data_IF_242022609625
#
_entry.id   IF_242022609625
#
_cell.length_a   1.000
_cell.length_b   1.000
_cell.length_c   1.000
_cell.angle_alpha   90.00
_cell.angle_beta   90.00
_cell.angle_gamma   90.00
#
_symmetry.space_group_name_H-M   'P 1'
#
loop_
_entity.id
_entity.type
_entity.pdbx_description
1 polymer ?
#
# COMPACT_ATOMS: atom_id res chain seq x y z
N UNK A 1 -75.79 81.53 -20.29
CA UNK A 1 -75.73 80.59 -21.14
C UNK A 1 -75.33 81.29 -22.31
N UNK A 2 -74.27 81.47 -22.72
CA UNK A 2 -73.52 81.89 -24.25
C UNK A 2 -74.16 81.23 -25.64
N UNK A 3 -74.38 82.17 -26.27
CA UNK A 3 -75.11 80.96 -27.42
C UNK A 3 -73.55 80.21 -28.19
N UNK A 4 -73.73 78.64 -28.66
CA UNK A 4 -72.60 78.86 -29.16
C UNK A 4 -72.71 78.58 -30.86
N UNK A 5 -71.62 79.25 -31.26
CA UNK A 5 -71.14 80.13 -32.30
C UNK A 5 -71.57 79.03 -33.49
N UNK A 6 -72.40 79.50 -34.41
CA UNK A 6 -72.96 78.31 -35.54
C UNK A 6 -72.38 79.51 -37.01
N UNK A 7 -71.64 78.85 -37.72
CA UNK A 7 -71.21 79.35 -38.66
C UNK A 7 -72.49 78.98 -40.17
N UNK A 8 -73.02 78.34 -40.01
CA UNK A 8 -74.30 78.91 -40.99
C UNK A 8 -75.15 79.79 -41.08
N UNK A 9 -75.08 79.72 -39.29
CA UNK A 9 -75.97 81.15 -39.04
C UNK A 9 -75.11 82.46 -39.33
N UNK A 10 -74.13 82.70 -39.02
CA UNK A 10 -73.36 83.72 -39.22
C UNK A 10 -72.88 84.20 -40.54
N UNK A 11 -72.34 83.69 -41.44
CA UNK A 11 -71.93 83.43 -42.70
C UNK A 11 -73.63 83.37 -43.90
N UNK A 12 -74.47 83.04 -43.69
CA UNK A 12 -75.61 82.57 -44.39
C UNK A 12 -76.52 83.61 -44.49
N UNK A 13 -76.86 84.41 -45.38
CA UNK A 13 -77.68 85.37 -45.55
C UNK A 13 -78.97 84.93 -46.01
N UNK A 14 -79.78 85.35 -45.18
CA UNK A 14 -81.07 84.66 -45.50
C UNK A 14 -81.81 85.44 -46.53
N UNK A 15 -82.83 84.61 -47.13
CA UNK A 15 -83.54 85.24 -48.19
C UNK A 15 -84.49 84.61 -48.11
N UNK A 16 -85.69 85.05 -48.79
CA UNK A 16 -86.97 84.23 -49.26
C UNK A 16 -87.21 84.58 -50.01
N UNK A 17 -87.89 83.44 -50.96
CA UNK A 17 -88.80 83.64 -52.16
C UNK A 17 -89.92 83.22 -52.52
N UNK A 18 -90.80 84.12 -52.81
CA UNK A 18 -92.46 83.31 -52.58
C UNK A 18 -92.80 83.47 -54.19
N UNK A 19 -92.25 84.41 -55.18
CA UNK A 19 -93.13 84.17 -56.27
C UNK A 19 -91.64 84.39 -57.23
N UNK A 20 -92.02 83.69 -58.60
CA UNK A 20 -90.71 84.09 -59.49
C UNK A 20 -90.23 85.51 -59.71
N UNK A 21 -91.06 86.50 -59.94
CA UNK A 21 -90.94 88.04 -60.07
C UNK A 21 -90.73 88.95 -58.77
N UNK A 22 -90.51 88.02 -58.19
CA UNK A 22 -90.05 88.62 -56.75
C UNK A 22 -88.44 89.58 -56.65
N UNK A 23 -88.29 90.84 -55.91
CA UNK A 23 -86.76 91.51 -55.79
C UNK A 23 -86.35 90.51 -54.87
N UNK A 24 -85.26 90.29 -54.79
CA UNK A 24 -84.47 90.38 -53.38
C UNK A 24 -83.57 91.31 -52.64
N UNK A 25 -84.14 91.96 -51.81
CA UNK A 25 -84.55 93.43 -51.70
C UNK A 25 -82.99 93.64 -51.09
N UNK A 26 -81.60 92.86 -50.69
CA UNK A 26 -80.86 93.41 -50.26
C UNK A 26 -79.43 93.12 -50.93
N UNK A 27 -78.53 93.86 -51.26
CA UNK A 27 -77.42 93.86 -52.15
C UNK A 27 -76.55 92.82 -50.76
N UNK A 28 -76.21 91.56 -52.17
CA UNK A 28 -76.06 90.49 -51.00
C UNK A 28 -74.02 90.59 -51.33
N UNK A 29 -73.52 90.51 -49.63
CA UNK A 29 -72.25 90.34 -49.39
C UNK A 29 -70.98 88.85 -49.59
N UNK A 30 -70.01 89.03 -50.52
CA UNK A 30 -69.35 88.29 -50.90
C UNK A 30 -68.35 88.40 -50.04
N UNK A 31 -66.84 88.32 -49.59
CA UNK A 31 -65.32 88.57 -48.96
C UNK A 31 -64.65 87.64 -49.81
N UNK A 32 -64.14 88.03 -50.93
CA UNK A 32 -62.98 87.24 -51.06
C UNK A 32 -61.67 86.61 -50.34
N UNK A 33 -61.43 87.55 -49.06
CA UNK A 33 -60.86 86.53 -48.22
C UNK A 33 -61.41 85.44 -47.30
N UNK A 34 -62.67 85.06 -47.37
CA UNK A 34 -63.31 84.48 -46.19
C UNK A 34 -63.32 82.76 -47.20
N UNK A 35 -62.66 82.15 -46.92
CA UNK A 35 -62.18 80.53 -46.66
C UNK A 35 -63.21 79.99 -47.29
N UNK A 36 -64.44 80.06 -47.32
CA UNK A 36 -65.48 79.63 -47.73
C UNK A 36 -67.09 79.89 -47.25
N UNK A 37 -67.08 80.88 -46.63
CA UNK A 37 -68.16 81.13 -45.39
C UNK A 37 -68.65 82.29 -45.67
N UNK A 38 -69.28 82.80 -46.76
CA UNK A 38 -70.44 83.75 -47.40
C UNK A 38 -71.59 82.70 -48.18
N UNK A 39 -72.71 83.28 -48.11
CA UNK A 39 -73.62 82.45 -48.78
C UNK A 39 -74.99 82.71 -48.83
N UNK A 40 -76.13 81.70 -49.03
CA UNK A 40 -77.37 82.22 -49.58
C UNK A 40 -78.08 81.37 -48.42
N UNK A 41 -78.56 81.12 -47.41
CA UNK A 41 -79.41 80.57 -46.49
C UNK A 41 -81.42 80.84 -47.31
N UNK A 42 -81.02 79.93 -48.84
CA UNK A 42 -82.80 80.29 -49.36
C UNK A 42 -83.92 79.68 -48.42
N UNK A 43 -85.09 80.15 -48.35
CA UNK A 43 -86.36 79.38 -48.37
C UNK A 43 -87.37 80.35 -49.41
N UNK A 44 -87.35 78.99 -49.92
CA UNK A 44 -88.70 79.14 -50.54
C UNK A 44 -90.32 78.92 -50.46
N UNK A 45 -91.24 79.59 -50.85
CA UNK A 45 -92.77 79.71 -50.46
C UNK A 45 -93.47 79.84 -51.44
N UNK A 46 -94.82 79.79 -51.56
CA UNK A 46 -95.61 79.96 -52.60
C UNK A 46 -97.24 80.11 -51.66
N UNK A 47 -97.50 81.67 -52.29
CA UNK A 47 -98.42 82.66 -51.53
C UNK A 47 -98.15 82.63 -50.14
N UNK A 48 -97.12 82.50 -49.12
CA UNK A 48 -96.96 82.71 -48.01
C UNK A 48 -96.74 80.88 -47.34
N UNK A 49 -97.23 80.03 -48.04
CA UNK A 49 -96.80 78.59 -47.07
C UNK A 49 -95.77 78.07 -47.99
N UNK A 50 -94.97 77.46 -47.14
CA UNK A 50 -93.49 76.62 -47.31
C UNK A 50 -94.26 75.81 -48.52
N UNK A 51 -93.21 76.17 -49.51
CA UNK A 51 -93.10 75.03 -50.61
C UNK A 51 -91.91 73.59 -50.31
N UNK A 52 -92.92 72.53 -51.34
CA UNK A 52 -91.89 71.43 -50.93
C UNK A 52 -91.19 70.72 -52.38
N UNK A 53 -89.98 71.10 -52.11
CA UNK A 53 -89.38 70.69 -53.62
C UNK A 53 -88.64 69.96 -53.45
N UNK A 54 -88.99 68.74 -53.21
CA UNK A 54 -88.42 67.40 -52.76
C UNK A 54 -88.06 66.56 -54.46
N UNK A 55 -86.57 66.34 -54.90
CA UNK A 55 -86.63 66.01 -56.11
C UNK A 55 -85.89 67.22 -56.92
N UNK A 56 -86.16 68.44 -56.33
CA UNK A 56 -86.06 69.44 -57.92
C UNK A 56 -84.70 70.06 -57.49
N UNK A 57 -83.79 70.06 -58.62
CA UNK A 57 -82.70 71.27 -58.65
C UNK A 57 -83.25 72.48 -58.28
N UNK A 58 -82.46 72.91 -57.36
CA UNK A 58 -82.30 74.34 -57.18
C UNK A 58 -80.96 74.92 -56.79
N UNK A 59 -80.84 75.99 -58.33
CA UNK A 59 -79.16 76.16 -58.76
C UNK A 59 -78.80 77.70 -58.36
N UNK A 60 -78.03 78.22 -58.38
CA UNK A 60 -77.33 79.76 -58.71
C UNK A 60 -76.77 79.84 -59.89
N UNK A 61 -77.44 80.64 -60.97
CA UNK A 61 -76.76 80.71 -62.48
C UNK A 61 -76.15 82.03 -61.76
N UNK A 62 -74.90 82.66 -62.11
CA UNK A 62 -73.96 83.38 -62.08
C UNK A 62 -73.00 83.93 -62.53
N UNK A 63 -72.91 85.01 -63.07
CA UNK A 63 -71.64 85.41 -64.29
C UNK A 63 -71.13 87.36 -63.24
N UNK A 64 -69.62 87.03 -63.07
CA UNK A 64 -68.61 87.55 -62.44
C UNK A 64 -68.30 88.78 -63.32
N UNK A 65 -67.63 89.76 -63.17
CA UNK A 65 -67.48 90.72 -64.36
C UNK A 65 -65.90 90.73 -64.65
N UNK A 66 -65.00 89.41 -64.02
CA UNK A 66 -64.08 89.25 -64.27
C UNK A 66 -63.79 88.16 -65.51
N UNK A 67 -65.25 87.23 -65.85
CA UNK A 67 -65.32 86.08 -66.94
C UNK A 67 -65.96 84.89 -66.07
N UNK A 68 -65.47 85.08 -65.04
CA UNK A 68 -66.22 83.66 -64.31
C UNK A 68 -66.99 83.58 -64.25
N UNK A 69 -68.07 82.58 -64.82
CA UNK A 69 -69.52 82.20 -64.48
C UNK A 69 -69.47 80.60 -64.13
N UNK A 70 -70.58 80.05 -63.64
CA UNK A 70 -71.13 79.15 -63.09
C UNK A 70 -72.50 78.78 -62.88
N UNK A 71 -73.09 77.40 -63.04
CA UNK A 71 -74.13 76.80 -62.45
C UNK A 71 -74.51 76.47 -61.00
N UNK A 72 -74.10 76.90 -60.13
CA UNK A 72 -73.88 76.03 -58.42
C UNK A 72 -74.63 76.17 -58.21
N UNK A 73 -74.73 74.62 -58.17
CA UNK A 73 -76.40 73.61 -56.70
C UNK A 73 -76.19 74.34 -55.84
N UNK A 74 -77.50 74.61 -55.04
CA UNK A 74 -77.45 74.38 -53.46
C UNK A 74 -77.90 73.06 -53.03
N UNK A 75 -77.29 73.19 -51.17
CA UNK A 75 -77.73 71.84 -50.66
C UNK A 75 -78.65 72.08 -50.32
N UNK A 76 -80.14 70.77 -50.26
CA UNK A 76 -81.09 71.19 -49.59
C UNK A 76 -80.49 71.07 -47.77
N UNK A 77 -81.18 71.39 -47.24
CA UNK A 77 -81.25 71.33 -45.44
C UNK A 77 -82.54 70.73 -45.06
N UNK A 78 -83.18 71.11 -46.02
CA UNK A 78 -84.78 70.66 -45.80
C UNK A 78 -85.83 71.00 -47.01
N UNK A 79 -85.77 69.96 -47.91
CA UNK A 79 -86.42 70.44 -49.37
C UNK A 79 -87.66 70.50 -49.03
N UNK A 80 -88.14 69.12 -48.40
CA UNK A 80 -89.63 69.33 -47.82
C UNK A 80 -90.22 70.59 -47.39
N UNK A 81 -89.24 71.63 -46.96
CA UNK A 81 -89.50 72.64 -46.27
C UNK A 81 -89.09 74.01 -47.08
N UNK A 82 -88.54 73.48 -49.06
CA UNK A 82 -88.26 74.35 -49.32
C UNK A 82 -86.65 75.20 -48.79
N UNK A 83 -85.85 74.80 -48.18
CA UNK A 83 -85.12 75.42 -47.45
C UNK A 83 -83.64 75.11 -47.83
N UNK A 84 -83.32 75.73 -48.39
CA UNK A 84 -82.03 75.37 -49.17
C UNK A 84 -80.36 76.14 -48.44
N UNK A 85 -79.10 75.75 -48.79
CA UNK A 85 -78.05 76.70 -48.52
C UNK A 85 -76.90 76.64 -49.75
N UNK A 86 -76.15 77.92 -49.85
CA UNK A 86 -75.36 77.62 -50.67
C UNK A 86 -74.16 78.69 -50.60
N UNK A 87 -72.64 78.13 -50.07
CA UNK A 87 -71.63 78.85 -50.28
C UNK A 87 -71.11 79.27 -51.31
N UNK A 88 -71.03 80.23 -51.22
CA UNK A 88 -70.62 81.50 -53.06
C UNK A 88 -69.14 80.52 -53.24
N UNK A 89 -69.01 79.76 -54.54
CA UNK A 89 -68.31 79.18 -54.45
C UNK A 89 -66.35 79.95 -55.02
N UNK A 90 -65.69 79.57 -54.91
CA UNK A 90 -64.34 80.17 -54.50
C UNK A 90 -63.83 81.15 -56.39
N UNK A 91 -64.58 80.27 -57.27
CA UNK A 91 -64.59 80.89 -58.85
C UNK A 91 -65.35 82.16 -58.50
N UNK A 92 -66.31 82.56 -57.93
CA UNK A 92 -66.90 83.48 -57.93
C UNK A 92 -66.36 84.74 -56.62
N UNK A 93 -65.33 84.00 -55.81
CA UNK A 93 -65.29 84.95 -54.62
C UNK A 93 -63.86 85.81 -55.14
N UNK A 94 -63.98 86.66 -56.40
CA UNK A 94 -63.40 87.69 -56.79
C UNK A 94 -63.78 88.74 -56.56
N UNK A 95 -62.68 89.97 -56.19
CA UNK A 95 -63.43 91.08 -55.73
C UNK A 95 -63.91 91.92 -56.69
N UNK A 96 -65.03 91.96 -56.77
CA UNK A 96 -66.24 92.44 -57.47
C UNK A 96 -67.55 92.24 -57.41
N UNK A 97 -68.75 92.81 -58.43
CA UNK A 97 -69.87 92.63 -58.95
C UNK A 97 -70.15 91.27 -59.63
N UNK A 98 -71.00 90.53 -58.99
CA UNK A 98 -71.56 89.29 -59.82
C UNK A 98 -72.93 89.92 -59.77
N UNK A 99 -73.36 89.46 -61.06
CA UNK A 99 -74.62 89.27 -61.33
C UNK A 99 -75.17 87.76 -61.12
N UNK A 100 -76.47 87.77 -60.61
CA UNK A 100 -76.98 85.98 -60.00
C UNK A 100 -78.40 86.01 -60.25
N UNK A 101 -79.35 84.89 -60.40
CA UNK A 101 -80.40 84.09 -60.32
C UNK A 101 -80.24 83.20 -59.55
N UNK A 102 -81.44 82.83 -58.69
CA UNK A 102 -82.03 81.34 -58.71
C UNK A 102 -82.70 80.82 -59.37
N UNK A 103 -82.25 79.83 -60.13
CA UNK A 103 -83.30 79.11 -61.14
C UNK A 103 -83.64 77.59 -60.59
N UNK A 104 -84.70 76.90 -60.50
CA UNK A 104 -85.32 75.67 -60.40
C UNK A 104 -85.89 75.22 -61.06
N UNK A 105 -85.25 73.53 -60.96
CA UNK A 105 -84.95 72.61 -62.71
C UNK A 105 -86.11 71.80 -62.20
N UNK A 106 -86.82 71.06 -63.62
CA UNK A 106 -87.56 70.17 -64.24
C UNK A 106 -86.38 68.83 -64.54
N UNK A 107 -85.63 68.34 -63.81
CA UNK A 107 -84.56 67.44 -63.97
C UNK A 107 -83.79 68.54 -64.73
N UNK A 108 -82.95 67.56 -65.47
CA UNK A 108 -81.56 68.04 -65.54
C UNK A 108 -81.33 69.11 -66.68
N UNK A 109 -82.61 69.38 -67.63
CA UNK A 109 -81.93 70.00 -68.59
C UNK A 109 -83.00 71.72 -69.32
N UNK A 110 -83.58 72.14 -68.27
CA UNK A 110 -84.29 73.00 -68.44
C UNK A 110 -84.97 74.01 -67.07
N UNK A 111 -84.82 75.45 -66.78
CA UNK A 111 -85.51 75.73 -65.57
C UNK A 111 -87.01 75.93 -65.70
N UNK A 112 -87.56 75.24 -64.81
CA UNK A 112 -88.68 75.53 -64.63
C UNK A 112 -89.76 77.11 -64.26
N UNK A 113 -88.70 77.81 -63.54
CA UNK A 113 -88.81 79.07 -62.93
C UNK A 113 -87.52 79.54 -62.25
N UNK A 114 -87.94 80.96 -61.76
CA UNK A 114 -86.36 81.19 -61.26
C UNK A 114 -87.17 82.96 -60.84
N UNK A 115 -85.92 83.19 -59.79
CA UNK A 115 -86.23 85.00 -59.34
C UNK A 115 -85.89 86.02 -60.52
N UNK A 116 -86.10 86.88 -60.35
CA UNK A 116 -85.62 88.35 -61.03
C UNK A 116 -83.82 88.28 -60.65
N UNK A 117 -82.72 88.81 -61.17
CA UNK A 117 -81.59 88.94 -61.71
C UNK A 117 -81.31 89.65 -60.40
N UNK A 118 -80.16 89.42 -59.38
CA UNK A 118 -79.79 90.42 -58.03
C UNK A 118 -78.44 90.41 -58.63
N UNK A 119 -77.93 91.54 -57.56
CA UNK A 119 -76.55 91.83 -57.68
C UNK A 119 -75.78 91.28 -56.08
N UNK A 120 -74.72 90.62 -56.38
CA UNK A 120 -73.87 90.17 -54.97
C UNK A 120 -72.44 90.57 -55.30
N UNK A 121 -72.34 91.70 -54.65
CA UNK A 121 -70.73 92.17 -54.00
C UNK A 121 -69.89 91.84 -53.40
N UNK A 122 -68.73 91.29 -54.13
CA UNK A 122 -67.15 90.65 -53.26
C UNK A 122 -66.50 91.57 -53.05
N UNK A 123 -66.32 92.09 -52.16
CA UNK A 123 -65.33 92.78 -51.21
C UNK A 123 -64.47 92.58 -51.25
N UNK A 124 -63.45 93.13 -51.34
CA UNK A 124 -61.44 93.13 -51.47
C UNK A 124 -61.30 93.21 -50.01
N UNK A 125 -60.61 92.06 -49.85
CA UNK A 125 -59.51 92.02 -48.48
C UNK A 125 -58.73 93.46 -48.02
N UNK A 126 -59.41 93.83 -46.70
CA UNK A 126 -58.39 94.84 -46.56
C UNK A 126 -56.84 95.00 -46.18
N UNK A 127 -56.41 93.59 -46.13
CA UNK A 127 -54.86 93.29 -46.40
C UNK A 127 -54.18 92.65 -47.47
N UNK A 128 -53.71 93.44 -48.07
CA UNK A 128 -52.91 92.63 -49.04
C UNK A 128 -52.02 91.57 -48.93
N UNK A 129 -52.31 90.58 -48.69
CA UNK A 129 -51.42 88.86 -48.20
C UNK A 129 -50.30 88.84 -49.08
N UNK A 130 -50.03 89.34 -50.31
CA UNK A 130 -48.86 89.47 -50.73
C UNK A 130 -47.99 89.95 -49.89
N UNK A 131 -47.95 91.24 -50.26
CA UNK A 131 -47.24 92.31 -48.92
C UNK A 131 -46.84 91.23 -47.53
N UNK A 132 -48.17 91.04 -47.19
CA UNK A 132 -48.03 90.60 -45.56
C UNK A 132 -47.00 89.18 -45.86
N UNK A 133 -47.14 88.69 -46.69
CA UNK A 133 -46.00 87.03 -46.73
C UNK A 133 -44.77 87.34 -46.97
N UNK A 134 -44.57 88.35 -47.83
CA UNK A 134 -43.05 89.19 -47.76
C UNK A 134 -41.83 89.58 -47.18
N UNK A 135 -42.79 89.21 -45.42
CA UNK A 135 -42.27 90.16 -44.41
C UNK A 135 -41.04 88.97 -44.18
N UNK A 136 -39.45 89.44 -44.27
CA UNK A 136 -38.77 88.41 -43.64
C UNK A 136 -38.60 87.60 -42.69
N UNK A 137 -39.40 88.28 -41.23
CA UNK A 137 -39.62 87.40 -40.14
C UNK A 137 -40.88 85.96 -40.68
N UNK A 138 -41.62 86.37 -41.45
CA UNK A 138 -42.34 84.72 -41.63
C UNK A 138 -41.28 84.11 -42.81
N UNK A 139 -40.72 84.80 -43.66
CA UNK A 139 -39.91 83.90 -44.23
C UNK A 139 -38.82 82.61 -43.68
N UNK A 140 -38.35 83.69 -42.39
CA UNK A 140 -37.31 82.88 -41.54
C UNK A 140 -38.19 81.52 -40.91
N UNK A 141 -39.14 81.93 -40.45
CA UNK A 141 -40.57 80.98 -39.86
C UNK A 141 -40.77 79.77 -40.46
N UNK A 142 -41.08 80.51 -41.66
CA UNK A 142 -41.52 78.96 -42.55
C UNK A 142 -39.89 78.28 -42.95
N UNK A 143 -38.55 78.67 -43.21
CA UNK A 143 -37.34 77.79 -42.80
C UNK A 143 -37.30 77.13 -41.83
N UNK A 144 -37.21 77.80 -40.64
CA UNK A 144 -36.77 77.54 -39.37
C UNK A 144 -37.89 76.05 -39.13
N UNK A 145 -39.23 75.99 -39.43
CA UNK A 145 -40.22 75.13 -39.32
C UNK A 145 -39.95 73.85 -40.52
N UNK A 146 -39.78 74.20 -41.63
CA UNK A 146 -39.15 72.84 -42.42
C UNK A 146 -37.71 72.63 -42.31
N UNK A 147 -37.01 72.91 -41.70
CA UNK A 147 -35.60 72.59 -40.86
C UNK A 147 -35.88 71.66 -39.89
N UNK A 148 -36.84 72.40 -38.98
CA UNK A 148 -37.59 71.22 -37.90
C UNK A 148 -37.92 70.07 -38.19
N UNK A 149 -39.07 70.02 -38.98
CA UNK A 149 -39.89 68.84 -39.78
C UNK A 149 -38.32 67.91 -40.54
N UNK A 150 -37.09 68.59 -41.30
CA UNK A 150 -35.97 67.53 -41.57
C UNK A 150 -35.43 66.93 -40.46
N UNK A 151 -34.90 67.40 -39.56
CA UNK A 151 -33.96 67.31 -38.34
C UNK A 151 -35.10 66.07 -37.92
N UNK A 152 -36.15 66.37 -37.13
CA UNK A 152 -37.23 65.08 -36.91
C UNK A 152 -37.21 63.70 -37.29
N UNK A 153 -37.50 64.01 -38.48
CA UNK A 153 -37.32 62.42 -39.77
C UNK A 153 -35.99 62.15 -40.04
N UNK A 154 -35.05 62.82 -39.55
CA UNK A 154 -33.61 62.34 -39.49
C UNK A 154 -33.31 61.84 -38.47
N UNK A 155 -33.83 62.37 -36.69
CA UNK A 155 -33.65 61.72 -35.63
C UNK A 155 -34.61 60.13 -35.40
N UNK A 156 -35.76 60.23 -36.36
CA UNK A 156 -36.42 58.76 -36.34
C UNK A 156 -36.06 58.14 -37.04
N UNK A 157 -35.27 58.45 -38.18
CA UNK A 157 -34.53 57.53 -38.71
C UNK A 157 -33.03 57.18 -38.35
N UNK A 158 -32.36 57.58 -37.39
CA UNK A 158 -31.53 57.74 -36.79
C UNK A 158 -31.60 56.93 -35.00
N UNK A 159 -33.30 56.69 -34.97
CA UNK A 159 -33.13 56.21 -33.39
C UNK A 159 -33.98 54.55 -34.31
N UNK A 160 -34.44 54.52 -34.93
CA UNK A 160 -34.77 53.26 -35.74
C UNK A 160 -33.26 52.35 -36.18
N UNK A 161 -32.57 53.24 -36.92
CA UNK A 161 -31.46 52.50 -37.11
C UNK A 161 -30.56 52.29 -35.66
N UNK A 162 -30.14 52.35 -34.67
CA UNK A 162 -30.21 52.40 -33.33
C UNK A 162 -30.43 51.18 -32.59
N UNK A 163 -32.36 51.11 -32.77
CA UNK A 163 -33.03 50.18 -32.16
C UNK A 163 -32.68 48.56 -32.74
N UNK A 164 -32.63 48.58 -34.41
CA UNK A 164 -32.22 47.77 -35.19
C UNK A 164 -31.00 47.58 -34.21
N UNK A 165 -30.05 48.17 -34.74
CA UNK A 165 -28.48 47.73 -33.86
C UNK A 165 -28.40 47.25 -32.88
N UNK A 166 -29.09 47.49 -32.14
CA UNK A 166 -28.86 47.44 -30.77
C UNK A 166 -29.91 46.09 -30.38
N UNK A 167 -30.57 44.97 -31.42
CA UNK A 167 -31.56 44.41 -31.30
C UNK A 167 -30.35 43.26 -31.81
N UNK A 168 -29.81 43.69 -32.99
CA UNK A 168 -28.55 42.59 -33.61
C UNK A 168 -28.16 42.55 -32.52
N UNK A 169 -27.36 43.48 -31.42
CA UNK A 169 -26.20 42.83 -30.68
C UNK A 169 -27.16 42.18 -29.52
N UNK A 170 -28.29 42.45 -29.47
CA UNK A 170 -28.85 41.55 -28.58
C UNK A 170 -28.96 40.18 -28.79
N UNK A 171 -29.23 39.74 -29.78
CA UNK A 171 -29.14 38.71 -30.51
C UNK A 171 -27.82 37.69 -30.31
N UNK A 172 -27.02 38.57 -30.91
CA UNK A 172 -25.52 38.03 -31.36
C UNK A 172 -24.76 37.76 -29.37
N UNK A 173 -25.71 38.40 -28.66
CA UNK A 173 -25.30 37.89 -27.56
C UNK A 173 -25.59 36.85 -26.59
N UNK A 174 -27.02 36.67 -26.95
CA UNK A 174 -27.51 35.50 -26.57
C UNK A 174 -27.16 34.02 -27.31
N UNK A 175 -26.83 33.96 -28.86
CA UNK A 175 -26.20 33.34 -29.24
C UNK A 175 -24.42 32.84 -28.77
N UNK A 176 -23.75 34.24 -28.38
CA UNK A 176 -22.74 33.98 -27.67
C UNK A 176 -22.86 33.18 -26.07
N UNK A 177 -23.67 33.25 -25.70
CA UNK A 177 -24.23 32.64 -23.98
C UNK A 177 -24.59 31.45 -24.66
N UNK A 178 -25.43 31.00 -25.79
CA UNK A 178 -25.92 29.73 -25.85
C UNK A 178 -24.20 28.84 -26.19
N UNK A 179 -23.17 29.43 -26.61
CA UNK A 179 -22.03 28.91 -27.52
C UNK A 179 -21.37 28.26 -26.16
N UNK A 180 -21.22 29.68 -25.42
CA UNK A 180 -20.60 29.17 -24.27
C UNK A 180 -21.45 27.91 -23.23
N UNK A 181 -22.27 28.18 -22.61
CA UNK A 181 -23.42 27.21 -22.42
C UNK A 181 -22.92 25.87 -22.96
N UNK A 182 -23.10 25.73 -24.08
CA UNK A 182 -22.41 24.63 -24.52
C UNK A 182 -21.08 24.09 -24.88
N UNK A 183 -20.36 24.99 -24.57
CA UNK A 183 -18.62 24.31 -24.52
C UNK A 183 -18.44 24.05 -22.80
N UNK A 184 -19.17 24.81 -22.06
CA UNK A 184 -19.34 24.02 -20.77
C UNK A 184 -19.75 22.67 -20.42
N UNK A 185 -20.80 22.54 -21.15
CA UNK A 185 -21.24 21.41 -20.93
C UNK A 185 -20.30 20.16 -21.53
N UNK A 186 -19.73 20.87 -22.86
CA UNK A 186 -19.32 19.59 -23.55
C UNK A 186 -17.61 19.88 -22.53
N UNK A 187 -17.17 20.54 -21.73
CA UNK A 187 -15.77 20.39 -20.96
C UNK A 187 -16.37 19.90 -19.75
N UNK A 188 -17.65 19.67 -19.13
CA UNK A 188 -17.91 18.68 -18.24
C UNK A 188 -18.08 17.36 -18.83
N UNK A 189 -18.67 17.10 -19.86
CA UNK A 189 -18.54 15.50 -20.11
C UNK A 189 -17.36 15.35 -20.37
N UNK A 190 -16.35 16.03 -20.97
CA UNK A 190 -14.99 15.52 -21.13
C UNK A 190 -14.11 15.35 -20.14
N UNK A 191 -14.39 16.03 -18.68
CA UNK A 191 -14.23 16.16 -17.15
C UNK A 191 -14.37 14.34 -16.67
N UNK A 192 -16.12 14.77 -17.00
CA UNK A 192 -16.30 13.17 -16.39
C UNK A 192 -15.41 11.67 -17.45
N UNK A 193 -15.75 11.99 -18.36
CA UNK A 193 -14.98 10.49 -19.01
C UNK A 193 -13.41 10.69 -18.59
N UNK A 194 -13.05 11.41 -18.35
CA UNK A 194 -11.28 11.61 -18.16
C UNK A 194 -11.44 10.85 -16.70
N UNK A 195 -12.33 11.29 -15.59
CA UNK A 195 -12.38 10.42 -14.14
C UNK A 195 -12.60 9.26 -14.58
N UNK A 196 -13.85 9.05 -15.04
CA UNK A 196 -13.62 7.30 -15.40
C UNK A 196 -12.80 6.54 -16.27
N UNK A 197 -11.82 6.94 -16.92
CA UNK A 197 -10.72 6.49 -17.26
C UNK A 197 -9.62 6.70 -16.44
N UNK A 198 -9.44 7.60 -15.43
CA UNK A 198 -8.42 7.28 -14.01
C UNK A 198 -9.01 6.22 -13.22
N UNK A 199 -10.38 6.14 -12.78
CA UNK A 199 -11.00 5.19 -12.13
C UNK A 199 -10.41 3.74 -12.58
N UNK A 200 -10.94 3.47 -14.22
CA UNK A 200 -10.69 2.44 -14.62
C UNK A 200 -9.32 1.76 -14.73
N UNK A 201 -8.10 2.88 -15.01
CA UNK A 201 -6.52 2.58 -14.79
C UNK A 201 -6.21 2.00 -13.34
N UNK A 202 -7.03 2.98 -12.34
CA UNK A 202 -6.81 2.66 -11.00
C UNK A 202 -7.01 0.70 -10.97
N UNK A 203 -8.03 0.51 -11.08
CA UNK A 203 -8.82 -0.66 -11.09
C UNK A 203 -7.72 -1.72 -12.22
N UNK A 204 -7.29 -1.06 -13.16
CA UNK A 204 -6.10 -2.18 -14.03
C UNK A 204 -4.36 -2.54 -13.03
N UNK A 205 -4.57 -0.80 -12.23
CA UNK A 205 -3.18 -1.03 -11.65
C UNK A 205 -3.28 -2.28 -10.39
N UNK A 206 -4.73 -2.06 -9.53
CA UNK A 206 -5.05 -2.95 -8.70
C UNK A 206 -5.21 -4.65 -9.09
N UNK A 207 -5.51 -4.91 -10.43
CA UNK A 207 -5.23 -6.51 -10.83
C UNK A 207 -4.26 -6.37 -11.18
N UNK A 208 -3.49 -5.74 -11.60
CA UNK A 208 -1.95 -5.92 -12.26
C UNK A 208 -1.01 -6.30 -11.06
N UNK A 209 -1.22 -5.70 -9.98
CA UNK A 209 -0.47 -5.91 -8.22
C UNK A 209 -0.80 -7.09 -7.89
N UNK A 210 -1.97 -7.65 -8.28
CA UNK A 210 -2.82 -9.18 -7.67
C UNK A 210 -2.42 -10.34 -8.64
N UNK A 211 -2.08 -10.09 -9.57
CA UNK A 211 -1.39 -10.88 -10.92
C UNK A 211 0.00 -11.11 -10.30
N UNK A 212 0.95 -9.89 -9.60
CA UNK A 212 2.28 -9.71 -9.41
C UNK A 212 2.63 -10.49 -7.99
N UNK A 213 1.49 -10.52 -6.84
CA UNK A 213 1.51 -11.19 -5.95
C UNK A 213 1.44 -12.70 -6.28
N UNK A 214 0.48 -13.21 -7.22
CA UNK A 214 0.23 -14.66 -7.28
C UNK A 214 0.98 -15.08 -8.31
N UNK A 215 2.24 -14.62 -8.57
CA UNK A 215 3.17 -15.04 -9.87
C UNK A 215 4.34 -15.44 -8.97
N UNK A 216 4.62 -14.42 -7.87
CA UNK A 216 5.61 -14.41 -6.67
C UNK A 216 4.94 -15.95 -5.92
N UNK A 217 3.97 -15.67 -5.26
CA UNK A 217 3.32 -16.87 -4.77
C UNK A 217 3.70 -18.25 -5.64
N UNK A 218 3.57 -18.38 -6.60
CA UNK A 218 3.59 -19.53 -7.72
C UNK A 218 5.29 -19.80 -7.66
N UNK A 219 5.90 -18.93 -7.58
CA UNK A 219 7.25 -18.90 -8.24
C UNK A 219 7.83 -19.36 -7.02
N UNK A 220 7.61 -18.79 -5.47
CA UNK A 220 7.84 -19.55 -4.06
C UNK A 220 7.68 -20.82 -3.98
N UNK A 221 6.53 -21.41 -4.59
CA UNK A 221 5.65 -23.08 -4.12
C UNK A 221 6.71 -23.63 -5.32
N UNK A 222 6.97 -23.09 -6.53
CA UNK A 222 7.90 -23.70 -7.34
C UNK A 222 9.38 -23.83 -7.16
N UNK A 223 9.95 -23.10 -6.13
CA UNK A 223 11.28 -23.63 -5.48
C UNK A 223 11.07 -24.40 -4.30
N UNK A 224 9.81 -24.51 -3.48
CA UNK A 224 9.52 -25.38 -2.62
C UNK A 224 9.76 -26.58 -3.05
N UNK A 225 9.07 -26.80 -4.57
CA UNK A 225 8.57 -27.90 -4.93
C UNK A 225 10.02 -28.82 -5.57
N UNK A 226 10.97 -27.74 -5.95
CA UNK A 226 12.25 -27.93 -6.54
C UNK A 226 12.91 -28.72 -5.38
N UNK A 227 13.26 -28.04 -4.27
CA UNK A 227 13.55 -28.32 -2.92
C UNK A 227 13.51 -29.72 -2.43
N UNK A 228 12.01 -30.25 -2.35
CA UNK A 228 11.21 -31.13 -2.11
C UNK A 228 11.83 -32.48 -2.51
N UNK A 229 11.93 -32.31 -4.16
CA UNK A 229 12.51 -33.01 -5.38
C UNK A 229 13.79 -33.45 -5.08
N UNK A 230 14.71 -32.23 -5.05
CA UNK A 230 16.04 -32.44 -4.45
C UNK A 230 16.21 -33.36 -3.35
N UNK A 231 15.49 -33.10 -2.29
CA UNK A 231 15.38 -34.02 -1.08
C UNK A 231 15.34 -35.69 -1.15
N UNK A 232 14.06 -35.84 -2.00
CA UNK A 232 13.49 -37.12 -2.28
C UNK A 232 14.79 -37.73 -2.64
N UNK A 233 15.01 -36.95 -3.65
CA UNK A 233 16.56 -37.48 -5.09
C UNK A 233 17.61 -37.76 -3.74
N UNK A 234 18.20 -37.33 -3.19
CA UNK A 234 19.10 -37.36 -2.16
C UNK A 234 19.02 -38.76 -1.18
N UNK A 235 17.49 -38.55 -0.75
CA UNK A 235 16.75 -39.47 -0.14
C UNK A 235 17.02 -41.01 -0.84
N UNK A 236 16.54 -41.12 -2.03
CA UNK A 236 16.75 -42.09 -2.66
C UNK A 236 17.87 -42.76 -2.93
N UNK A 237 19.17 -41.65 -3.48
CA UNK A 237 20.68 -42.25 -3.60
C UNK A 237 21.23 -42.60 -1.96
N UNK A 238 21.19 -42.05 -1.01
CA UNK A 238 21.04 -42.73 0.11
C UNK A 238 20.55 -44.50 0.43
N UNK A 239 19.13 -44.48 -0.15
CA UNK A 239 18.50 -45.38 0.36
C UNK A 239 18.97 -46.69 -0.57
N UNK A 240 19.86 -46.12 -2.25
CA UNK A 240 20.28 -47.07 -2.79
C UNK A 240 22.03 -47.47 -2.73
N UNK A 241 22.95 -46.60 -1.83
CA UNK A 241 23.58 -46.85 -0.69
C UNK A 241 23.49 -48.08 -0.16
N UNK A 242 22.81 -47.71 0.66
CA UNK A 242 22.66 -48.58 2.29
C UNK A 242 21.78 -49.98 1.31
N UNK A 243 20.85 -50.11 0.57
CA UNK A 243 20.65 -51.46 -0.15
C UNK A 243 21.22 -52.01 -1.06
N UNK A 244 22.35 -51.80 -2.00
CA UNK A 244 23.36 -52.56 -1.83
C UNK A 244 24.60 -52.79 -0.84
N UNK A 245 23.70 -54.12 -0.17
CA UNK A 245 24.39 -55.11 0.29
C UNK A 245 26.08 -55.13 -0.49
N UNK A 246 27.02 -55.70 0.22
CA UNK A 246 28.37 -55.89 -0.61
C UNK A 246 27.95 -56.88 -1.16
N UNK A 247 28.39 -56.78 -2.44
CA UNK A 247 28.28 -57.89 -3.66
C UNK A 247 29.15 -59.01 -3.67
N UNK A 248 29.26 -60.07 -4.09
CA UNK A 248 30.61 -60.68 -3.74
C UNK A 248 30.98 -61.31 -5.16
N UNK A 249 32.40 -61.64 -5.23
CA UNK A 249 32.50 -61.80 -6.72
C UNK A 249 33.84 -63.01 -6.61
N UNK A 250 33.81 -63.91 -7.47
CA UNK A 250 34.99 -65.18 -6.84
C UNK A 250 35.48 -64.88 -7.96
N UNK A 251 37.36 -64.20 -7.86
CA UNK A 251 37.93 -63.95 -8.58
C UNK A 251 38.47 -65.14 -9.43
N UNK A 252 38.69 -65.17 -11.50
CA UNK A 252 38.92 -66.09 -11.58
C UNK A 252 40.21 -66.75 -11.67
N UNK A 253 40.90 -67.61 -12.41
CA UNK A 253 42.01 -67.98 -11.97
C UNK A 253 43.12 -67.13 -12.31
N UNK A 254 42.99 -66.32 -13.36
CA UNK A 254 43.61 -64.94 -14.27
C UNK A 254 43.47 -63.47 -13.63
N UNK A 255 42.53 -63.77 -12.43
CA UNK A 255 41.99 -61.98 -12.03
C UNK A 255 42.77 -62.35 -10.48
N UNK A 256 43.92 -62.57 -9.92
CA UNK A 256 44.68 -62.46 -9.08
C UNK A 256 45.97 -62.77 -8.80
N UNK A 257 46.80 -62.06 -8.24
CA UNK A 257 48.51 -62.56 -8.61
C UNK A 257 48.62 -63.84 -7.83
N UNK A 258 49.22 -64.89 -8.26
CA UNK A 258 49.16 -66.04 -7.66
C UNK A 258 50.59 -65.77 -6.58
N UNK A 259 51.27 -65.55 -6.56
CA UNK A 259 52.37 -64.84 -5.20
C UNK A 259 51.88 -64.43 -4.31
N UNK A 260 51.18 -63.24 -4.44
CA UNK A 260 50.51 -62.73 -3.25
C UNK A 260 48.68 -62.76 -2.84
N UNK A 261 48.28 -63.50 -3.20
CA UNK A 261 46.64 -63.88 -3.60
C UNK A 261 46.38 -62.31 -3.88
N UNK A 262 46.40 -61.38 -4.16
CA UNK A 262 45.83 -60.10 -4.49
C UNK A 262 44.95 -59.99 -6.01
N UNK A 263 43.78 -59.82 -5.25
CA UNK A 263 42.84 -59.40 -7.06
C UNK A 263 44.04 -58.30 -8.13
N UNK A 264 44.02 -58.43 -9.32
CA UNK A 264 44.32 -58.08 -9.85
C UNK A 264 43.04 -57.10 -11.33
N UNK A 265 42.33 -56.81 -10.61
CA UNK A 265 40.87 -56.36 -11.48
C UNK A 265 41.30 -55.24 -11.89
N UNK A 266 41.05 -54.96 -13.44
CA UNK A 266 41.54 -53.26 -13.85
C UNK A 266 40.36 -52.39 -13.54
N UNK A 267 39.28 -52.77 -13.22
CA UNK A 267 38.20 -51.68 -12.69
C UNK A 267 36.87 -52.53 -11.37
N UNK A 268 38.29 -52.43 -10.30
CA UNK A 268 37.39 -52.54 -8.98
C UNK A 268 36.43 -51.60 -8.62
N UNK A 269 35.64 -52.77 -8.31
CA UNK A 269 34.61 -51.61 -7.22
C UNK A 269 34.24 -51.59 -5.95
N UNK A 270 33.88 -50.87 -5.34
CA UNK A 270 34.13 -50.29 -3.42
C UNK A 270 33.45 -51.30 -3.02
N UNK A 271 32.13 -51.69 -3.48
CA UNK A 271 30.55 -52.60 -3.27
C UNK A 271 30.85 -53.58 -3.14
N UNK A 272 31.75 -54.47 -3.75
CA UNK A 272 32.03 -55.86 -3.91
C UNK A 272 33.13 -56.26 -2.93
N UNK A 273 33.08 -57.12 -1.99
CA UNK A 273 33.88 -57.89 -1.90
C UNK A 273 34.16 -59.38 -2.26
N UNK A 274 35.40 -59.24 -2.71
CA UNK A 274 36.49 -60.00 -3.65
C UNK A 274 36.59 -61.10 -2.88
N UNK A 275 36.52 -62.35 -3.27
CA UNK A 275 37.48 -63.68 -3.05
C UNK A 275 38.02 -64.35 -3.91
N UNK A 276 39.43 -64.31 -3.54
CA UNK A 276 40.21 -65.16 -4.03
C UNK A 276 40.95 -66.56 -3.39
N UNK A 277 41.07 -67.64 -3.87
CA UNK A 277 41.07 -68.86 -3.40
C UNK A 277 42.58 -68.96 -2.55
N UNK A 278 42.09 -69.83 -1.25
CA UNK A 278 43.65 -69.81 -0.52
C UNK A 278 44.57 -70.32 -0.61
N UNK A 279 45.77 -70.11 -0.07
CA UNK A 279 46.87 -71.26 -0.53
C UNK A 279 46.73 -72.21 -0.18
N UNK A 280 46.04 -72.14 1.20
CA UNK A 280 45.72 -73.89 1.98
C UNK A 280 44.40 -73.54 2.12
N UNK A 281 43.51 -73.90 1.36
CA UNK A 281 41.93 -74.08 1.88
C UNK A 281 41.93 -75.06 3.10
N UNK A 282 41.08 -74.62 3.73
CA UNK A 282 40.64 -75.99 5.05
C UNK A 282 38.64 -75.86 4.87
N UNK A 283 38.29 -76.53 5.75
CA UNK A 283 37.33 -76.81 5.96
C UNK A 283 36.55 -75.64 6.65
N UNK A 284 37.74 -74.92 7.28
CA UNK A 284 37.07 -73.76 7.57
C UNK A 284 37.35 -72.18 7.19
N UNK A 285 37.83 -72.78 6.15
CA UNK A 285 38.77 -70.99 5.34
C UNK A 285 39.13 -71.61 3.85
N UNK A 286 38.20 -71.21 3.12
CA UNK A 286 38.92 -71.53 1.22
C UNK A 286 39.16 -70.55 0.52
N UNK A 287 38.77 -69.12 1.12
CA UNK A 287 38.92 -67.94 0.48
C UNK A 287 39.72 -66.83 1.03
N UNK A 288 40.36 -65.95 0.56
CA UNK A 288 40.85 -64.94 1.19
C UNK A 288 39.79 -63.46 0.44
N UNK A 289 39.23 -62.56 1.23
CA UNK A 289 38.20 -61.62 1.06
C UNK A 289 39.08 -60.01 1.18
N UNK A 290 39.18 -59.74 -0.22
CA UNK A 290 39.66 -58.18 -0.35
C UNK A 290 38.44 -57.42 -0.63
N UNK A 291 38.81 -56.47 -0.45
CA UNK A 291 38.06 -55.03 -0.62
C UNK A 291 39.20 -53.87 -1.50
N UNK A 292 37.99 -53.16 -2.50
CA UNK A 292 38.94 -52.01 -3.03
C UNK A 292 38.50 -50.86 -2.06
N UNK A 293 39.72 -50.52 -1.22
CA UNK A 293 40.08 -48.84 -1.31
C UNK A 293 40.16 -48.15 -2.20
N UNK A 294 38.78 -47.88 -2.84
CA UNK A 294 39.28 -46.40 -3.54
C UNK A 294 39.62 -45.00 -3.30
N UNK A 295 39.69 -44.90 -2.21
CA UNK A 295 40.42 -43.29 -1.85
C UNK A 295 42.04 -43.24 -1.47
N UNK A 296 42.52 -44.85 -1.06
CA UNK A 296 44.02 -45.45 -0.77
C UNK A 296 44.74 -46.31 -2.48
N UNK A 297 43.37 -45.98 -2.96
CA UNK A 297 43.73 -46.78 -4.40
C UNK A 297 45.01 -47.91 -4.24
N UNK A 298 44.17 -49.06 -3.53
CA UNK A 298 45.09 -49.71 -3.02
C UNK A 298 43.78 -51.49 -2.41
N UNK A 299 44.52 -52.14 -2.98
CA UNK A 299 43.40 -53.43 -1.98
C UNK A 299 44.02 -53.93 -0.68
N UNK A 300 42.75 -54.05 -0.10
CA UNK A 300 42.60 -54.31 1.22
C UNK A 300 41.74 -55.52 1.35
N UNK A 301 42.63 -56.49 2.79
CA UNK A 301 42.43 -57.51 2.67
C UNK A 301 41.45 -57.29 4.46
N UNK A 302 40.42 -58.22 3.93
CA UNK A 302 39.37 -58.39 5.53
C UNK A 302 39.61 -59.53 5.53
N UNK A 303 39.91 -59.43 7.25
CA UNK A 303 40.76 -60.64 7.51
C UNK A 303 41.74 -61.11 7.42
N UNK A 304 42.74 -61.69 8.70
CA UNK A 304 44.02 -62.35 8.78
C UNK A 304 43.49 -63.74 9.73
N UNK A 305 43.51 -64.47 9.23
CA UNK A 305 43.56 -66.18 10.47
C UNK A 305 45.03 -66.20 11.40
N UNK A 306 46.04 -65.29 10.60
CA UNK A 306 47.13 -65.47 11.29
C UNK A 306 47.52 -64.18 12.32
N UNK A 307 47.53 -64.86 13.59
CA UNK A 307 47.76 -63.83 14.84
C UNK A 307 49.18 -63.51 14.57
N UNK A 308 49.44 -62.67 14.51
CA UNK A 308 50.76 -62.05 14.72
C UNK A 308 50.84 -61.62 16.17
N UNK A 309 52.26 -62.31 16.83
CA UNK A 309 52.59 -62.22 18.09
C UNK A 309 53.67 -61.18 18.02
N UNK A 310 53.79 -60.36 19.08
CA UNK A 310 55.25 -59.44 19.43
C UNK A 310 56.12 -60.52 19.50
N UNK A 311 57.18 -61.09 19.20
CA UNK A 311 58.01 -61.56 19.97
C UNK A 311 59.01 -60.79 21.32
N UNK A 312 59.26 -61.61 22.03
CA UNK A 312 59.82 -60.67 23.51
C UNK A 312 61.24 -60.70 22.87
N UNK A 313 61.76 -59.24 23.07
CA UNK A 313 63.40 -58.80 22.65
C UNK A 313 64.11 -59.06 23.87
N UNK A 314 65.10 -58.98 23.55
CA UNK A 314 66.80 -59.02 24.67
C UNK A 314 66.76 -58.38 25.47
N UNK A 315 66.76 -56.95 25.59
CA UNK A 315 65.87 -56.21 27.06
C UNK A 315 64.96 -56.75 27.78
N UNK A 316 63.76 -57.34 27.53
CA UNK A 316 62.85 -57.71 28.05
C UNK A 316 63.57 -59.16 28.93
N UNK A 317 63.85 -59.88 28.19
CA UNK A 317 64.74 -60.75 28.68
C UNK A 317 65.79 -60.95 29.54
N UNK A 318 66.60 -59.87 29.21
CA UNK A 318 67.83 -59.37 30.11
C UNK A 318 67.20 -58.72 31.73
N UNK A 319 66.00 -57.96 31.61
CA UNK A 319 65.08 -57.44 32.75
C UNK A 319 64.95 -58.93 33.47
N UNK A 320 64.44 -59.91 33.16
CA UNK A 320 64.10 -60.88 33.47
C UNK A 320 65.34 -61.68 34.48
N UNK A 321 66.27 -61.99 33.95
CA UNK A 321 67.33 -62.14 34.33
C UNK A 321 67.90 -61.46 35.73
N UNK A 322 67.87 -60.19 35.59
CA UNK A 322 68.16 -59.32 36.43
C UNK A 322 67.54 -58.98 37.47
N UNK A 323 66.00 -59.51 37.66
CA UNK A 323 64.96 -59.23 38.34
C UNK A 323 64.45 -58.46 38.25
N UNK A 324 64.97 -57.18 37.58
CA UNK A 324 64.65 -56.02 37.40
C UNK A 324 63.36 -55.64 36.57
N UNK A 325 62.51 -56.71 35.98
CA UNK A 325 61.45 -56.89 35.62
C UNK A 325 60.08 -57.02 36.16
N UNK A 326 59.28 -55.65 36.30
CA UNK A 326 58.26 -55.54 37.44
C UNK A 326 57.19 -55.99 37.19
N UNK A 327 57.12 -55.86 35.59
CA UNK A 327 55.35 -55.74 34.67
C UNK A 327 55.06 -57.20 35.19
N UNK A 328 53.51 -56.83 34.87
CA UNK A 328 52.69 -58.46 35.28
C UNK A 328 52.81 -59.27 33.73
N UNK A 329 53.56 -59.49 32.93
CA UNK A 329 54.25 -59.75 31.34
C UNK A 329 52.97 -59.69 30.68
N UNK A 330 53.71 -59.66 29.33
CA UNK A 330 53.18 -58.87 28.38
C UNK A 330 52.77 -60.50 27.52
N UNK A 331 51.79 -60.37 26.31
CA UNK A 331 51.40 -61.54 25.37
C UNK A 331 52.62 -62.15 24.67
N UNK A 332 53.49 -61.34 24.47
CA UNK A 332 54.87 -61.57 23.52
C UNK A 332 55.50 -62.97 24.07
N UNK A 333 55.37 -63.78 22.79
CA UNK A 333 55.84 -65.01 22.65
C UNK A 333 57.59 -65.50 22.23
N UNK A 334 57.71 -66.21 23.30
CA UNK A 334 59.40 -66.70 23.25
C UNK A 334 60.02 -67.10 21.83
N UNK A 335 60.65 -67.20 20.79
CA UNK A 335 61.04 -67.10 19.60
C UNK A 335 62.07 -67.81 19.51
N UNK A 336 62.12 -68.93 18.50
CA UNK A 336 63.49 -69.59 18.16
C UNK A 336 65.02 -68.57 18.44
N UNK A 337 64.85 -67.37 18.25
CA UNK A 337 66.14 -66.44 18.48
C UNK A 337 66.41 -66.34 20.31
N UNK A 338 64.79 -66.04 20.80
CA UNK A 338 65.13 -65.73 21.91
C UNK A 338 65.12 -66.66 22.81
N UNK A 339 64.50 -68.02 22.28
CA UNK A 339 65.62 -68.95 23.41
C UNK A 339 66.77 -69.63 23.44
N UNK A 340 67.32 -69.02 22.34
CA UNK A 340 69.18 -69.33 22.10
C UNK A 340 69.65 -68.02 23.10
N UNK A 341 69.11 -66.76 23.14
CA UNK A 341 69.63 -65.50 23.83
C UNK A 341 70.01 -65.70 25.62
N UNK A 342 68.39 -66.70 25.79
CA UNK A 342 68.14 -67.11 27.37
C UNK A 342 68.99 -68.25 27.54
N UNK A 343 69.17 -69.67 26.81
CA UNK A 343 70.05 -70.30 27.03
C UNK A 343 71.69 -69.43 27.33
N UNK A 344 71.82 -68.71 26.28
CA UNK A 344 72.92 -68.17 27.32
C UNK A 344 73.04 -67.76 28.30
N UNK A 345 72.01 -66.91 28.66
CA UNK A 345 72.57 -66.05 29.83
C UNK A 345 71.97 -66.92 31.15
N UNK A 346 71.36 -68.31 31.40
CA UNK A 346 71.08 -69.40 31.67
C UNK A 346 72.74 -69.98 32.42
N UNK A 347 73.20 -70.43 31.46
CA UNK A 347 74.91 -70.64 31.08
C UNK A 347 75.87 -69.70 32.02
N UNK A 348 75.37 -68.49 31.85
CA UNK A 348 76.36 -67.23 32.33
C UNK A 348 75.77 -67.26 34.49
N UNK A 349 74.67 -67.38 34.69
CA UNK A 349 74.38 -67.79 36.12
C UNK A 349 74.80 -68.76 36.85
N UNK A 350 74.99 -70.09 35.97
CA UNK A 350 75.76 -71.38 36.91
C UNK A 350 77.00 -70.82 36.43
N UNK A 351 77.46 -70.13 35.66
CA UNK A 351 78.85 -70.53 36.06
C UNK A 351 80.00 -70.16 36.90
N UNK A 352 79.51 -69.54 37.72
CA UNK A 352 80.27 -68.95 39.31
C UNK A 352 79.85 -69.38 40.28
N UNK A 353 80.04 -70.97 40.60
CA UNK A 353 79.78 -71.29 41.90
C UNK A 353 81.58 -72.51 42.10
N UNK A 354 82.67 -71.34 42.06
CA UNK A 354 83.93 -72.00 42.73
C UNK A 354 84.04 -71.01 43.37
N UNK A 355 84.14 -71.17 44.67
CA UNK A 355 84.80 -69.97 45.83
C UNK A 355 85.43 -70.85 46.72
N UNK A 356 86.79 -70.68 47.20
CA UNK A 356 87.41 -70.75 48.06
C UNK A 356 87.61 -69.63 49.29
N UNK A 357 87.85 -69.67 50.67
CA UNK A 357 87.70 -69.10 51.70
C UNK A 357 89.69 -68.32 52.18
N UNK A 358 89.76 -67.55 52.34
CA UNK A 358 90.76 -67.32 53.15
C UNK A 358 91.09 -67.03 54.55
N UNK A 359 92.03 -67.13 55.08
CA UNK A 359 92.14 -66.75 56.89
C UNK A 359 92.16 -65.65 57.32
N UNK A 360 91.87 -64.48 56.64
CA UNK A 360 91.76 -63.24 56.96
C UNK A 360 89.77 -62.56 57.00
N UNK A 361 89.04 -63.88 56.96
CA UNK A 361 87.73 -63.96 57.22
C UNK A 361 87.35 -64.23 58.69
N UNK A 362 88.03 -64.16 59.55
CA UNK A 362 87.69 -63.82 61.14
C UNK A 362 88.66 -62.62 61.65
N UNK A 363 87.73 -61.16 61.76
CA UNK A 363 88.04 -60.14 61.94
C UNK A 363 88.19 -59.27 63.68
N UNK A 364 88.24 -60.76 65.06
CA UNK A 364 88.41 -60.52 65.81
C UNK A 364 88.95 -61.38 66.82
N UNK A 365 90.42 -61.64 67.05
CA UNK A 365 90.64 -62.86 68.14
C UNK A 365 90.31 -62.85 69.58
N UNK A 366 89.15 -62.75 69.86
CA UNK A 366 89.04 -62.52 71.22
C UNK A 366 87.26 -63.01 70.97
N UNK A 367 86.66 -64.36 71.80
CA UNK A 367 84.89 -64.34 71.78
C UNK A 367 84.62 -64.01 72.86
N UNK A 368 83.62 -62.79 72.95
CA UNK A 368 83.02 -61.80 74.23
C UNK A 368 82.20 -62.75 75.46
N UNK A 369 82.73 -62.60 76.27
CA UNK A 369 81.93 -63.60 77.45
C UNK A 369 80.40 -63.52 77.61
N UNK A 370 79.68 -63.15 76.92
CA UNK A 370 78.31 -63.34 76.48
C UNK A 370 78.04 -63.94 75.89
N UNK A 371 79.11 -65.22 75.35
CA UNK A 371 78.87 -66.39 74.38
C UNK A 371 78.92 -67.50 75.24
N UNK A 372 80.02 -67.68 76.54
CA UNK A 372 79.63 -68.56 77.52
C UNK A 372 78.87 -68.69 78.51
N UNK A 373 78.13 -68.21 78.48
CA UNK A 373 77.08 -67.97 79.68
C UNK A 373 75.98 -68.70 79.26
N UNK A 374 75.74 -69.59 79.03
CA UNK A 374 74.59 -71.27 79.73
C UNK A 374 74.60 -71.89 79.44
N UNK A 375 75.99 -72.63 80.26
CA UNK A 375 76.02 -74.18 79.99
C UNK A 375 77.27 -74.25 80.97
N UNK A 376 77.80 -73.48 81.50
CA UNK A 376 79.07 -73.62 82.55
C UNK A 376 78.66 -73.77 83.55
N UNK A 377 78.85 -74.71 84.67
CA UNK A 377 77.86 -74.62 85.73
C UNK A 377 78.51 -73.73 86.70
N UNK A 378 77.83 -72.55 86.99
CA UNK A 378 77.85 -70.97 87.69
C UNK A 378 77.62 -71.45 89.48
N UNK A 379 78.49 -70.77 90.38
CA UNK A 379 78.64 -71.02 91.70
C UNK A 379 77.08 -71.04 92.30
N UNK A 380 76.10 -70.15 91.54
CA UNK A 380 74.85 -70.67 92.07
C UNK A 380 74.09 -71.97 91.75
N UNK A 381 74.32 -72.40 90.75
CA UNK A 381 74.13 -74.00 90.29
C UNK A 381 74.69 -74.71 91.27
N UNK A 382 76.22 -74.24 92.00
CA UNK A 382 76.49 -75.36 92.98
C UNK A 382 76.09 -75.40 94.26
N UNK A 383 75.54 -74.41 94.43
CA UNK A 383 74.95 -73.61 95.97
C UNK A 383 73.49 -73.95 95.89
N UNK A 384 72.43 -74.62 94.54
CA UNK A 384 71.50 -75.03 94.60
C UNK A 384 71.31 -76.46 94.83
N UNK A 385 72.87 -76.79 94.00
CA UNK A 385 72.62 -78.24 94.26
C UNK A 385 73.05 -79.01 95.63
N UNK A 386 73.65 -77.96 96.35
CA UNK A 386 74.03 -78.42 97.69
C UNK A 386 73.02 -78.07 98.56
N UNK A 387 72.07 -76.94 97.94
CA UNK A 387 71.32 -76.83 98.90
C UNK A 387 69.54 -77.89 98.80
N UNK A 388 69.66 -78.58 97.44
CA UNK A 388 68.56 -79.45 97.55
C UNK A 388 69.20 -80.92 97.77
N UNK A 389 70.75 -80.96 98.45
CA UNK A 389 71.60 -82.28 99.10
C UNK A 389 71.58 -82.16 100.01
N UNK A 390 71.44 -80.85 100.76
CA UNK A 390 71.49 -81.02 102.68
C UNK A 390 70.04 -80.74 103.26
N UNK A 391 68.94 -80.35 102.10
CA UNK A 391 67.46 -80.75 102.04
C UNK A 391 67.08 -82.28 102.05
N UNK A 392 67.84 -82.82 101.67
CA UNK A 392 67.76 -84.58 102.09
C UNK A 392 68.46 -85.04 103.03
N UNK A 393 68.92 -84.23 103.87
CA UNK A 393 69.06 -84.69 105.15
C UNK A 393 68.49 -84.23 106.13
N UNK A 394 67.39 -85.07 106.79
CA UNK A 394 66.20 -85.04 107.54
C UNK A 394 66.49 -84.69 109.21
N UNK A 395 66.29 -82.68 109.39
CA UNK A 395 66.24 -82.65 110.75
C UNK A 395 65.21 -83.59 111.34
N UNK A 396 65.52 -84.05 112.44
CA UNK A 396 64.69 -84.72 113.44
C UNK A 396 64.03 -83.48 113.99
N UNK A 397 62.42 -83.74 113.57
CA UNK A 397 61.53 -82.98 114.12
C UNK A 397 61.09 -83.43 115.78
N UNK A 398 62.26 -82.77 116.72
CA UNK A 398 61.00 -82.76 118.25
C UNK A 398 62.17 -81.79 118.71
N UNK A 399 61.17 -80.84 119.02
CA UNK A 399 61.51 -80.23 119.91
C UNK A 399 59.97 -80.14 120.63
N UNK A 400 59.93 -81.06 121.38
CA UNK A 400 60.17 -81.32 122.84
C UNK A 400 61.23 -80.76 123.36
N UNK A 401 62.36 -80.62 122.71
CA UNK A 401 63.66 -80.92 123.05
C UNK A 401 65.05 -79.93 122.42
N UNK A 402 65.30 -78.83 123.13
CA UNK A 402 66.71 -78.06 122.85
C UNK A 402 68.00 -78.98 122.55
N UNK A 403 68.47 -79.01 120.92
CA UNK A 403 70.20 -79.31 120.87
C UNK A 403 70.96 -77.68 121.07
N UNK A 404 71.56 -77.92 122.20
CA UNK A 404 72.79 -76.57 122.64
C UNK A 404 74.01 -76.90 121.58
N UNK A 405 74.72 -76.31 120.91
CA UNK A 405 76.24 -76.18 120.91
C UNK A 405 76.86 -75.03 121.76
N UNK A 406 77.72 -75.76 122.32
CA UNK A 406 78.56 -75.33 123.07
C UNK A 406 80.58 -75.85 122.54
N UNK A 407 81.52 -74.75 122.54
CA UNK A 407 82.60 -75.00 122.23
C UNK A 407 83.00 -75.33 123.90
N UNK A 408 84.14 -76.58 123.88
CA UNK A 408 85.11 -76.58 124.81
C UNK A 408 86.13 -76.10 123.95
N UNK A 409 87.18 -75.68 125.04
CA UNK A 409 88.80 -75.17 124.66
C UNK A 409 89.75 -76.17 123.79
N UNK A 410 89.09 -77.00 123.68
CA UNK A 410 89.50 -77.87 123.21
C UNK A 410 89.36 -78.45 121.62
N UNK A 411 88.13 -77.31 120.75
CA UNK A 411 87.68 -77.70 119.31
C UNK A 411 87.08 -78.52 119.19
N UNK A 412 86.75 -79.39 119.91
CA UNK A 412 85.56 -80.27 119.84
C UNK A 412 84.30 -79.99 120.18
N UNK A 413 83.47 -80.43 119.04
CA UNK A 413 81.53 -80.17 119.30
C UNK A 413 80.75 -81.69 119.79
N UNK A 414 80.56 -80.58 120.77
CA UNK A 414 79.39 -81.98 121.43
C UNK A 414 77.64 -81.67 120.86
N UNK A 415 76.75 -82.73 121.04
CA UNK A 415 75.41 -82.18 120.70
C UNK A 415 74.45 -82.90 121.94
N UNK A 416 73.76 -82.23 122.72
CA UNK A 416 73.03 -82.62 123.58
C UNK A 416 71.56 -81.78 123.66
N UNK A 417 70.43 -82.55 124.24
CA UNK A 417 69.13 -82.41 123.94
C UNK A 417 68.57 -82.92 125.45
N UNK A 418 67.26 -81.55 125.31
CA UNK A 418 66.48 -81.79 127.13
C UNK A 418 64.83 -81.33 126.69
N UNK A 419 64.17 -82.38 127.45
CA UNK A 419 62.89 -82.27 127.35
C UNK A 419 62.55 -80.91 128.42
N UNK A 420 61.18 -80.41 127.98
CA UNK A 420 60.13 -79.45 128.83
C UNK A 420 59.46 -79.87 129.47
N UNK A 421 60.10 -80.93 130.28
CA UNK A 421 59.11 -81.04 131.24
C UNK A 421 60.20 -80.83 132.87
N UNK A 422 60.68 -79.89 132.86
CA UNK A 422 61.45 -78.99 133.90
C UNK A 422 62.66 -79.61 134.09
N UNK A 423 63.80 -78.96 133.96
CA UNK A 423 65.29 -78.92 134.56
C UNK A 423 65.91 -80.34 134.13
N UNK A 424 66.86 -79.91 133.74
CA UNK A 424 68.18 -80.98 133.81
C UNK A 424 68.50 -81.71 132.11
N UNK A 425 69.18 -81.12 131.56
CA UNK A 425 69.63 -81.98 129.99
C UNK A 425 70.77 -83.15 130.45
N UNK A 426 70.74 -84.15 129.56
CA UNK A 426 71.78 -85.40 129.87
C UNK A 426 72.55 -85.45 128.50
N UNK A 427 73.73 -85.69 129.39
CA UNK A 427 75.35 -85.83 128.39
C UNK A 427 74.93 -87.01 127.39
N UNK A 428 74.47 -87.12 125.83
CA UNK A 428 74.18 -88.49 125.05
C UNK A 428 75.57 -88.37 124.06
N UNK A 429 76.27 -87.80 123.92
CA UNK A 429 77.54 -88.44 123.13
C UNK A 429 78.38 -87.16 122.55
N UNK A 430 79.90 -87.34 122.55
CA UNK A 430 81.09 -86.49 121.65
C UNK A 430 80.99 -87.16 120.04
N UNK A 431 80.94 -86.48 118.90
CA UNK A 431 81.02 -86.59 117.43
C UNK A 431 81.98 -85.66 117.12
N UNK A 432 83.07 -86.43 116.97
CA UNK A 432 84.54 -85.96 116.11
C UNK A 432 84.34 -85.55 114.81
N UNK A 433 84.50 -84.78 114.24
CA UNK A 433 84.66 -84.25 112.84
C UNK A 433 86.18 -84.37 112.52
N UNK A 434 86.78 -84.94 111.51
CA UNK A 434 87.92 -84.61 110.78
C UNK A 434 88.08 -83.40 109.82
#
# INVERSE_FOLDING_TARGET
>A
MAKKFNVDEWALKKVRLDMADQFVPDVLIGNAADADGRGILLQVTIGGEVADLTGLPVCLAWSHQNGNQDLTRFTAVDASKGLFKLYYPPAMMYPGDVTARVSIFAGDESPITGSRDFTIHVERNPIDEDRALSDESFSEFKEAAALLYSTNSRLEEAEEARQIAETARATAEELRRQHESARVAAENERLAAELERDAAELERLAAEAEREAAEEDRSLAELARVEAEAYRAATFAEIEQRSKGWLRYYCADDEWDTSTREPVIATPDTSTLYFVPEEFPSDDGQWVEWMWDAQGGRWEKLGTSQATFEPITADQMDAIVAGTDTDEGGSEVMTRWGLRYWLTKLRGVFAALVHTHSASDITSGTFGTARIADGAVTKNKLEKTLGDSLSRLRPINSQHDEIYWWLDTDGRRLCLYSDSSGLYGKLIGIIRFD
#
